data_IF_408034303528
#
_entry.id   IF_408034303528
#
_cell.length_a   1.000
_cell.length_b   1.000
_cell.length_c   1.000
_cell.angle_alpha   90.00
_cell.angle_beta   90.00
_cell.angle_gamma   90.00
#
_symmetry.space_group_name_H-M   'P 1'
#
loop_
_entity.id
_entity.type
_entity.pdbx_description
1 polymer ?
#
# COMPACT_ATOMS: atom_id res chain seq x y z
N UNK A 1 -13.95 -13.32 0.42
CA UNK A 1 -14.83 -12.89 -0.60
C UNK A 1 -14.16 -12.06 -1.54
N UNK A 2 -14.56 -12.66 -2.91
CA UNK A 2 -14.17 -11.92 -4.30
C UNK A 2 -14.79 -10.77 -4.34
N UNK A 3 -14.19 -9.22 -4.66
CA UNK A 3 -14.92 -7.90 -4.89
C UNK A 3 -15.18 -7.75 -6.32
N UNK A 4 -16.16 -8.43 -7.33
CA UNK A 4 -16.18 -7.80 -8.33
C UNK A 4 -17.12 -6.60 -8.81
N UNK A 5 -16.75 -6.67 -10.10
CA UNK A 5 -17.57 -5.16 -10.59
C UNK A 5 -16.21 -4.38 -11.50
N UNK A 6 -17.18 -3.65 -12.27
CA UNK A 6 -16.51 -2.75 -13.84
C UNK A 6 -15.85 -1.60 -13.12
N UNK A 7 -14.73 -1.12 -13.75
CA UNK A 7 -14.45 0.09 -13.67
C UNK A 7 -14.96 1.12 -13.14
N UNK A 8 -14.94 1.71 -12.27
CA UNK A 8 -15.98 2.99 -11.67
C UNK A 8 -16.98 2.50 -10.94
N UNK A 9 -16.95 1.10 -10.68
CA UNK A 9 -18.01 0.78 -9.54
C UNK A 9 -17.72 0.91 -7.89
N UNK A 10 -17.05 1.89 -8.12
CA UNK A 10 -16.12 2.28 -6.58
C UNK A 10 -15.38 1.20 -5.93
N UNK A 11 -15.12 0.21 -6.46
CA UNK A 11 -13.89 -0.84 -5.74
C UNK A 11 -12.85 -0.38 -4.81
N UNK A 12 -11.95 0.78 -5.04
CA UNK A 12 -10.94 1.29 -4.95
C UNK A 12 -11.47 2.06 -3.39
N UNK A 13 -12.70 2.44 -3.13
CA UNK A 13 -13.49 3.17 -2.04
C UNK A 13 -13.62 1.60 -1.33
N UNK A 14 -14.01 0.81 -1.34
CA UNK A 14 -14.19 -0.85 -0.68
C UNK A 14 -12.80 -0.41 -0.11
N UNK A 15 -11.68 -1.00 -0.97
CA UNK A 15 -10.52 -0.88 -0.92
C UNK A 15 -9.73 -0.25 0.20
N UNK A 16 -9.90 1.30 0.22
CA UNK A 16 -9.54 1.67 1.25
C UNK A 16 -10.81 2.26 2.23
N UNK A 17 -11.23 1.58 2.30
CA UNK A 17 -12.73 1.30 3.78
C UNK A 17 -11.75 0.05 5.04
N UNK A 18 -11.90 -0.83 4.17
CA UNK A 18 -11.02 -2.07 4.46
C UNK A 18 -9.19 -1.46 5.40
N UNK A 19 -8.42 -0.64 4.21
CA UNK A 19 -7.45 -0.48 4.98
C UNK A 19 -7.37 0.79 6.02
N UNK A 20 -8.38 1.58 6.27
CA UNK A 20 -8.98 2.55 7.12
C UNK A 20 -9.03 2.00 8.40
N UNK A 21 -10.08 0.45 8.56
CA UNK A 21 -10.26 0.15 9.99
C UNK A 21 -8.94 -0.71 9.74
N UNK A 22 -7.93 -1.32 9.11
CA UNK A 22 -6.86 -1.61 9.64
C UNK A 22 -5.97 -0.88 10.12
N UNK A 23 -6.10 0.17 10.13
CA UNK A 23 -4.76 1.37 9.86
C UNK A 23 -5.36 2.05 11.32
N UNK A 24 -6.99 1.96 11.89
CA UNK A 24 -7.73 2.31 13.29
C UNK A 24 -7.44 1.39 13.78
N UNK A 25 -7.12 0.86 13.77
CA UNK A 25 -6.64 -0.94 15.30
C UNK A 25 -4.76 -1.13 15.06
N UNK A 26 -4.05 -0.03 14.13
CA UNK A 26 -2.75 0.06 14.18
C UNK A 26 -2.26 -1.22 13.58
N UNK A 27 -2.50 -1.92 13.00
CA UNK A 27 -2.37 -3.06 12.12
C UNK A 27 -1.42 -2.28 10.34
N UNK A 28 -0.72 -3.41 10.31
CA UNK A 28 -0.04 -3.09 8.62
C UNK A 28 -1.07 -3.58 8.07
N UNK A 29 -1.27 -3.06 6.63
CA UNK A 29 -1.96 -3.36 5.52
C UNK A 29 -0.83 -3.46 3.92
N UNK A 30 -0.80 -4.70 3.50
CA UNK A 30 -0.19 -4.69 2.15
C UNK A 30 -1.54 -4.46 1.08
N UNK A 31 -1.61 -3.45 0.20
CA UNK A 31 -2.12 -3.47 -0.97
C UNK A 31 -0.68 -3.80 -2.08
N UNK A 32 -1.47 -5.22 -2.42
CA UNK A 32 -0.33 -5.40 -3.74
C UNK A 32 -1.22 -4.86 -4.80
N UNK A 33 -0.33 -4.34 -5.60
CA UNK A 33 -0.66 -3.77 -7.28
C UNK A 33 0.14 -5.18 -8.25
N UNK A 34 -0.08 -5.05 -9.38
CA UNK A 34 0.44 -5.29 -10.49
C UNK A 34 1.56 -3.89 -10.91
N UNK A 35 2.82 -4.25 -11.15
CA UNK A 35 4.27 -3.41 -10.86
C UNK A 35 3.97 -2.17 -11.62
N UNK A 36 3.02 -2.32 -13.24
CA UNK A 36 2.91 -1.35 -14.14
C UNK A 36 1.78 -0.66 -13.70
N UNK A 37 0.91 -1.03 -12.43
CA UNK A 37 -0.07 -0.13 -11.44
C UNK A 37 0.15 0.61 -10.77
N UNK A 38 1.48 0.66 -10.58
CA UNK A 38 2.20 1.32 -9.37
C UNK A 38 2.54 2.68 -9.30
N UNK A 39 1.66 3.42 -10.16
CA UNK A 39 1.55 4.88 -10.86
C UNK A 39 1.15 6.01 -10.07
N UNK A 40 1.89 7.05 -10.20
CA UNK A 40 1.32 8.27 -9.58
C UNK A 40 0.34 8.22 -9.02
N UNK A 41 -0.97 8.02 -10.44
CA UNK A 41 -1.92 8.43 -10.01
C UNK A 41 -2.90 7.88 -8.98
N UNK A 42 -2.22 6.29 -8.48
CA UNK A 42 -2.82 5.74 -6.85
C UNK A 42 -2.15 6.23 -5.87
N UNK A 43 -0.89 6.69 -5.65
CA UNK A 43 0.29 6.80 -4.38
C UNK A 43 -1.00 8.35 -4.36
N UNK A 44 -1.23 9.39 -5.36
CA UNK A 44 -2.10 10.64 -4.85
C UNK A 44 -3.60 10.78 -4.40
N UNK A 45 -4.39 9.47 -4.83
CA UNK A 45 -5.82 9.52 -4.68
C UNK A 45 -5.45 8.63 -3.23
N UNK A 46 -4.56 7.88 -2.90
CA UNK A 46 -4.03 7.12 -1.67
C UNK A 46 -3.66 8.24 -0.52
N UNK A 47 -2.81 9.58 -1.09
CA UNK A 47 -2.62 10.37 -0.51
C UNK A 47 -3.66 11.42 0.02
N UNK A 48 -4.54 11.85 -0.66
CA UNK A 48 -5.72 12.54 -0.70
C UNK A 48 -6.67 11.87 -0.01
N UNK A 49 -6.97 10.53 0.45
CA UNK A 49 -7.87 9.87 1.32
C UNK A 49 -7.60 9.72 2.38
N UNK A 50 -6.00 9.68 2.73
CA UNK A 50 -5.43 9.52 4.37
C UNK A 50 -4.57 9.96 4.33
N UNK A 51 -4.29 11.20 3.97
CA UNK A 51 -3.31 12.46 4.20
C UNK A 51 -2.15 12.27 4.17
N UNK A 52 -1.47 11.12 4.00
CA UNK A 52 -0.05 11.11 3.34
C UNK A 52 -0.02 10.15 2.23
N UNK A 53 1.04 9.85 1.87
CA UNK A 53 1.84 8.57 0.68
C UNK A 53 1.85 7.25 1.85
N UNK A 54 1.45 6.36 0.82
CA UNK A 54 1.70 4.62 1.77
C UNK A 54 3.51 4.62 1.36
N UNK A 55 4.10 3.55 2.12
CA UNK A 55 5.33 3.02 2.10
C UNK A 55 5.35 2.13 0.78
N UNK A 56 5.55 2.72 -0.59
CA UNK A 56 5.93 2.10 -2.03
C UNK A 56 7.26 0.69 -1.97
N UNK A 57 7.16 -0.07 -2.26
CA UNK A 57 8.13 -1.12 -2.63
C UNK A 57 7.96 -1.53 -3.79
N UNK A 58 8.83 -1.32 -4.82
CA UNK A 58 9.09 -1.82 -6.36
C UNK A 58 10.42 -1.89 -6.36
N UNK A 59 10.92 -2.36 -8.04
CA UNK A 59 12.11 -2.39 -7.94
C UNK A 59 12.50 -0.77 -8.91
N UNK A 60 11.85 -0.17 -9.36
CA UNK A 60 12.47 1.38 -9.24
C UNK A 60 13.19 1.74 -7.84
N UNK A 61 12.50 1.39 -6.65
CA UNK A 61 13.27 2.24 -6.02
C UNK A 61 14.58 2.38 -5.69
N UNK A 62 15.30 3.43 -5.31
CA UNK A 62 16.92 3.50 -5.00
C UNK A 62 17.23 2.97 -4.13
N UNK A 63 18.64 2.39 -3.73
CA UNK A 63 18.70 1.65 -2.39
C UNK A 63 18.85 2.22 -1.35
N UNK A 64 18.68 3.43 -1.10
CA UNK A 64 18.02 4.49 0.32
C UNK A 64 17.15 4.32 0.70
N UNK A 65 15.87 4.51 -0.76
CA UNK A 65 15.18 4.38 -0.43
C UNK A 65 14.23 2.88 0.00
N UNK A 66 14.43 1.84 -0.40
CA UNK A 66 14.60 0.19 -0.14
C UNK A 66 15.41 -0.05 1.31
N UNK A 67 15.90 0.83 1.74
CA UNK A 67 16.37 0.75 3.21
C UNK A 67 15.55 1.61 4.14
N UNK A 68 15.30 2.33 3.52
CA UNK A 68 14.25 3.23 4.43
C UNK A 68 12.45 2.49 4.53
N UNK A 69 12.13 2.16 3.24
CA UNK A 69 10.93 1.79 3.77
C UNK A 69 11.25 0.29 4.11
N UNK A 70 12.46 -0.94 3.91
CA UNK A 70 12.00 -1.75 4.59
C UNK A 70 12.32 -1.75 5.87
N UNK A 71 13.50 -0.40 7.04
CA UNK A 71 13.08 -0.49 8.30
C UNK A 71 11.63 0.25 8.88
N UNK A 72 10.97 0.97 7.76
CA UNK A 72 9.32 1.31 8.35
C UNK A 72 8.72 0.12 8.48
N UNK A 73 8.80 -0.66 7.89
CA UNK A 73 7.98 -2.17 7.52
C UNK A 73 8.37 -2.96 8.63
N UNK A 74 9.78 -3.18 8.98
CA UNK A 74 10.20 -4.43 9.95
C UNK A 74 10.01 -3.56 11.12
N UNK A 75 9.75 -2.60 11.30
CA UNK A 75 9.28 -1.98 12.84
C UNK A 75 8.02 -1.49 13.23
N UNK A 76 7.21 -2.04 11.98
CA UNK A 76 5.54 -1.61 12.33
C UNK A 76 5.12 0.03 12.06
N UNK A 77 6.49 0.54 11.65
CA UNK A 77 6.04 2.16 11.33
C UNK A 77 5.16 2.64 10.51
N UNK A 78 5.21 1.43 8.83
CA UNK A 78 4.82 1.53 7.96
C UNK A 78 3.25 0.77 8.11
N UNK A 79 2.05 1.46 8.36
CA UNK A 79 0.80 1.24 8.54
C UNK A 79 -0.04 0.62 7.42
N UNK A 80 0.76 0.86 6.14
CA UNK A 80 -0.22 0.76 5.06
C UNK A 80 1.35 0.47 3.89
N UNK A 81 1.65 -0.32 3.19
CA UNK A 81 2.44 -0.38 2.30
C UNK A 81 1.82 -0.84 0.95
N UNK A 82 2.45 -0.29 -0.51
CA UNK A 82 1.67 -0.72 -1.65
C UNK A 82 2.55 -1.20 -2.37
N UNK A 83 2.44 -2.54 -2.57
CA UNK A 83 4.41 -2.59 -3.36
C UNK A 83 3.40 -3.72 -4.48
N UNK A 84 4.64 -4.30 -5.33
CA UNK A 84 4.50 -5.46 -6.42
C UNK A 84 4.62 -6.09 -5.85
N UNK A 85 4.50 -7.84 -6.25
CA UNK A 85 4.49 -8.97 -5.57
C UNK A 85 5.46 -9.43 -5.03
N UNK A 86 7.08 -9.13 -5.21
CA UNK A 86 7.79 -9.03 -3.86
C UNK A 86 7.72 -8.46 -2.38
N UNK A 87 6.94 -7.33 -2.18
CA UNK A 87 6.94 -7.08 -1.04
C UNK A 87 6.02 -7.59 -0.32
N UNK A 88 5.25 -9.06 -0.93
CA UNK A 88 4.84 -9.95 0.30
C UNK A 88 5.64 -10.68 1.02
N UNK A 89 6.88 -10.51 0.38
CA UNK A 89 7.72 -11.21 1.68
C UNK A 89 8.64 -10.31 2.33
N UNK A 90 8.42 -9.21 2.65
CA UNK A 90 8.74 -8.15 3.44
C UNK A 90 8.51 -8.55 4.89
N UNK A 91 9.34 -8.09 5.70
CA UNK A 91 9.04 -8.81 7.32
C UNK A 91 8.13 -7.59 7.93
N UNK A 92 6.63 -7.54 7.86
CA UNK A 92 5.67 -6.98 8.76
C UNK A 92 5.71 -7.65 10.27
N UNK A 93 5.89 -6.59 10.77
CA UNK A 93 5.59 -6.58 12.48
C UNK A 93 4.33 -6.59 13.11
#
# INVERSE_FOLDING_TARGET
TLLDGVTGSGKTEVYFEAVAAAVRERRQTLVLLPEIALTEPFLTRFAARFGSKPVAWHSGLRQSQRRRAWRAISSGQALVTVGARSSLFLPYA
#
